data_IF_625543958651
#
_entry.id   IF_625543958651
#
_cell.length_a   1.000
_cell.length_b   1.000
_cell.length_c   1.000
_cell.angle_alpha   90.00
_cell.angle_beta   90.00
_cell.angle_gamma   90.00
#
_symmetry.space_group_name_H-M   'P 1'
#
loop_
_entity.id
_entity.type
_entity.pdbx_description
1 polymer ?
#
# COMPACT_ATOMS: atom_id res chain seq x y z
N UNK A 1 -26.16 -12.64 -5.86
CA UNK A 1 -25.78 -13.60 -4.90
C UNK A 1 -25.09 -13.46 -3.67
N UNK A 2 -26.00 -13.84 -2.81
CA UNK A 2 -26.06 -13.95 -1.07
C UNK A 2 -24.76 -14.78 -0.35
N UNK A 3 -23.71 -14.22 -0.21
CA UNK A 3 -22.94 -14.94 0.83
C UNK A 3 -23.75 -14.59 2.45
N UNK A 4 -24.21 -15.10 2.85
CA UNK A 4 -23.99 -14.55 4.34
C UNK A 4 -22.72 -15.22 4.82
N UNK A 5 -21.92 -13.84 5.49
CA UNK A 5 -20.39 -14.48 6.20
C UNK A 5 -21.11 -15.20 7.33
N UNK A 6 -19.77 -16.25 7.23
CA UNK A 6 -19.97 -17.32 7.65
C UNK A 6 -19.35 -17.03 9.50
N UNK A 7 -20.50 -17.14 10.36
CA UNK A 7 -20.17 -16.49 11.89
C UNK A 7 -19.63 -17.85 12.20
N UNK A 8 -18.98 -17.62 13.14
CA UNK A 8 -18.57 -18.65 14.25
C UNK A 8 -18.53 -18.49 15.80
N UNK A 9 -19.64 -19.13 16.07
CA UNK A 9 -20.33 -19.61 17.61
C UNK A 9 -18.80 -19.16 18.83
N UNK A 10 -18.42 -18.24 19.82
CA UNK A 10 -16.84 -18.39 20.23
C UNK A 10 -18.14 -18.31 22.00
N UNK A 11 -17.73 -19.16 22.96
CA UNK A 11 -18.09 -18.95 24.33
C UNK A 11 -16.38 -18.08 25.02
N UNK A 12 -16.76 -17.23 25.68
CA UNK A 12 -16.12 -16.50 26.39
C UNK A 12 -16.72 -15.73 27.73
N UNK A 13 -15.53 -15.84 28.57
CA UNK A 13 -16.18 -15.62 30.08
C UNK A 13 -15.55 -14.43 30.20
N UNK A 14 -16.66 -13.60 31.18
CA UNK A 14 -16.27 -12.03 31.49
C UNK A 14 -16.53 -11.54 33.01
N UNK A 15 -15.78 -10.80 33.61
CA UNK A 15 -16.21 -10.24 34.35
C UNK A 15 -17.69 -10.29 34.81
N UNK A 16 -18.35 -9.95 36.10
CA UNK A 16 -20.03 -9.94 35.86
C UNK A 16 -20.54 -8.77 35.99
N UNK A 17 -19.28 -7.33 36.11
CA UNK A 17 -19.53 -6.36 36.63
C UNK A 17 -19.49 -5.51 34.75
N UNK A 18 -18.71 -5.61 34.13
CA UNK A 18 -18.39 -5.98 33.01
C UNK A 18 -19.25 -6.45 31.89
N UNK A 19 -20.22 -7.22 32.10
CA UNK A 19 -20.66 -8.30 31.44
C UNK A 19 -22.63 -7.27 31.76
N UNK A 20 -22.44 -6.54 32.71
CA UNK A 20 -23.33 -6.13 32.82
C UNK A 20 -23.31 -4.63 32.65
N UNK A 21 -22.35 -3.99 32.70
CA UNK A 21 -22.24 -2.67 31.71
C UNK A 21 -22.44 -2.89 29.85
N UNK A 22 -21.75 -4.08 29.41
CA UNK A 22 -22.16 -3.93 28.22
C UNK A 22 -23.88 -4.47 27.91
N UNK A 23 -24.38 -5.25 28.71
CA UNK A 23 -26.08 -5.35 28.86
C UNK A 23 -26.54 -4.30 28.92
N UNK A 24 -25.91 -2.92 30.12
CA UNK A 24 -26.66 -1.38 29.93
C UNK A 24 -26.44 -0.59 28.67
N UNK A 25 -25.74 -1.20 27.88
CA UNK A 25 -25.25 -0.27 26.93
C UNK A 25 -25.71 -0.42 25.37
N UNK A 26 -26.05 -1.94 25.41
CA UNK A 26 -26.40 -2.88 24.20
C UNK A 26 -27.80 -3.38 24.67
N UNK A 27 -28.71 -3.68 23.53
CA UNK A 27 -29.82 -4.31 23.67
C UNK A 27 -29.50 -5.88 23.47
N UNK A 28 -30.36 -6.80 23.78
CA UNK A 28 -30.47 -8.24 23.53
C UNK A 28 -29.99 -9.18 22.51
N UNK A 29 -29.98 -8.17 20.96
CA UNK A 29 -29.44 -8.73 19.76
C UNK A 29 -28.35 -7.84 19.44
N UNK A 30 -28.11 -6.67 19.80
CA UNK A 30 -26.92 -5.75 19.26
C UNK A 30 -25.61 -6.24 19.78
N UNK A 31 -25.15 -7.28 21.10
CA UNK A 31 -24.53 -7.65 21.79
C UNK A 31 -23.30 -7.95 20.82
N UNK A 32 -23.52 -9.31 19.93
CA UNK A 32 -22.90 -9.65 18.72
C UNK A 32 -22.44 -8.13 17.96
N UNK A 33 -23.27 -7.37 17.57
CA UNK A 33 -22.45 -6.32 16.88
C UNK A 33 -21.39 -5.53 17.60
N UNK A 34 -21.74 -5.01 18.72
CA UNK A 34 -21.09 -4.55 19.36
C UNK A 34 -19.61 -4.83 19.76
N UNK A 35 -19.75 -5.94 20.31
CA UNK A 35 -18.42 -7.38 20.31
C UNK A 35 -17.38 -7.20 19.09
N UNK A 36 -18.55 -7.88 17.86
CA UNK A 36 -17.94 -7.35 16.61
C UNK A 36 -17.02 -5.78 16.25
N UNK A 37 -17.46 -5.21 16.38
CA UNK A 37 -16.99 -3.53 16.30
C UNK A 37 -16.00 -3.33 17.64
N UNK A 38 -15.61 -3.41 18.40
CA UNK A 38 -14.83 -3.22 19.40
C UNK A 38 -13.76 -4.42 19.58
N UNK A 39 -13.76 -5.48 19.02
CA UNK A 39 -12.87 -6.37 18.78
C UNK A 39 -12.10 -6.24 17.04
N UNK A 40 -13.08 -6.02 16.16
CA UNK A 40 -11.92 -5.11 14.84
C UNK A 40 -10.92 -4.42 14.99
N UNK A 41 -11.86 -2.86 15.89
CA UNK A 41 -10.97 -1.89 16.59
C UNK A 41 -9.89 -2.38 17.59
N UNK A 42 -10.07 -3.27 18.34
CA UNK A 42 -8.83 -3.75 19.13
C UNK A 42 -7.78 -4.56 18.39
N UNK A 43 -8.33 -5.28 17.51
CA UNK A 43 -7.16 -6.11 16.60
C UNK A 43 -7.12 -5.34 15.40
N UNK A 44 -7.33 -4.84 15.40
CA UNK A 44 -7.11 -3.57 14.20
C UNK A 44 -5.47 -3.14 14.95
N UNK A 45 -5.80 -2.36 15.74
CA UNK A 45 -4.69 -1.30 17.00
C UNK A 45 -3.76 -2.43 16.84
N UNK A 46 -3.96 -3.63 17.80
CA UNK A 46 -2.87 -4.72 18.40
C UNK A 46 -2.11 -5.40 17.14
N UNK A 47 -2.58 -5.41 15.98
CA UNK A 47 -1.80 -5.59 14.91
C UNK A 47 -0.83 -4.46 14.52
N UNK A 48 -1.57 -3.27 14.42
CA UNK A 48 -0.38 -2.04 14.49
C UNK A 48 0.85 -1.81 15.17
N UNK A 49 0.26 -2.26 16.65
CA UNK A 49 1.58 -1.80 17.68
C UNK A 49 2.38 -3.29 17.17
N UNK A 50 1.99 -4.46 17.25
CA UNK A 50 2.96 -6.00 16.55
C UNK A 50 3.97 -5.46 15.36
N UNK A 51 3.30 -4.43 14.35
CA UNK A 51 4.49 -4.15 13.14
C UNK A 51 4.90 -3.43 13.25
N UNK A 52 4.48 -2.42 14.30
CA UNK A 52 5.68 -1.27 14.77
C UNK A 52 6.71 -1.99 15.64
N UNK A 53 6.23 -3.14 16.79
CA UNK A 53 7.36 -3.62 17.60
C UNK A 53 8.39 -4.50 16.36
N UNK A 54 7.87 -5.18 15.53
CA UNK A 54 8.56 -6.13 14.43
C UNK A 54 9.73 -5.23 14.07
N UNK A 55 8.86 -4.02 13.37
CA UNK A 55 9.30 -3.42 12.34
C UNK A 55 10.38 -2.30 13.16
N UNK A 56 10.55 -1.81 14.12
CA UNK A 56 11.25 -1.41 14.94
C UNK A 56 12.27 -1.82 15.28
N UNK A 57 13.23 -1.77 14.18
CA UNK A 57 14.81 -2.51 14.43
C UNK A 57 14.46 -3.46 13.08
N UNK A 58 13.60 -3.40 12.25
CA UNK A 58 14.22 -3.85 10.87
C UNK A 58 15.03 -3.14 9.90
N UNK A 59 15.50 -2.25 10.14
CA UNK A 59 16.19 -1.63 9.61
C UNK A 59 17.36 -1.22 10.61
N UNK A 60 18.45 -2.28 11.01
CA UNK A 60 18.95 -1.59 11.79
C UNK A 60 20.33 -1.28 10.91
N UNK A 61 21.27 -0.86 11.13
CA UNK A 61 22.30 -0.10 10.56
C UNK A 61 24.01 -0.88 10.17
N UNK A 62 23.42 -2.52 10.68
CA UNK A 62 24.12 -3.32 10.02
C UNK A 62 23.82 -3.96 9.19
N UNK A 63 22.55 -4.08 8.61
CA UNK A 63 21.70 -4.92 7.64
C UNK A 63 21.56 -3.87 6.38
N UNK A 64 21.56 -2.43 6.67
CA UNK A 64 21.34 -1.08 6.18
C UNK A 64 22.38 -0.17 6.04
N UNK A 65 23.10 -0.17 5.79
CA UNK A 65 24.42 0.87 6.10
C UNK A 65 24.18 2.25 5.23
N UNK A 66 23.85 1.70 4.23
CA UNK A 66 23.16 3.23 3.30
C UNK A 66 22.14 4.02 3.77
N UNK A 67 21.82 3.86 5.09
CA UNK A 67 20.06 4.22 5.82
C UNK A 67 20.74 4.44 6.92
N UNK A 68 21.84 4.15 7.72
CA UNK A 68 22.64 4.65 8.83
C UNK A 68 22.43 5.82 9.66
N UNK A 69 22.87 6.63 8.75
CA UNK A 69 22.96 8.24 8.95
C UNK A 69 21.78 9.17 7.95
N UNK A 70 21.39 10.57 8.35
CA UNK A 70 20.73 11.62 7.26
C UNK A 70 21.25 11.59 6.16
N UNK A 71 22.43 11.69 6.02
CA UNK A 71 23.49 11.83 4.89
C UNK A 71 23.52 10.76 3.75
N UNK A 72 23.56 9.42 4.43
CA UNK A 72 23.78 8.61 3.67
C UNK A 72 22.47 8.13 3.40
N UNK A 73 21.24 8.31 4.03
CA UNK A 73 20.24 8.22 3.37
C UNK A 73 19.95 9.01 2.06
N UNK A 74 19.97 10.38 2.55
CA UNK A 74 20.29 11.08 1.13
C UNK A 74 21.09 11.11 -0.06
N UNK A 75 22.30 10.20 0.10
CA UNK A 75 22.80 9.53 -0.83
C UNK A 75 22.01 8.60 -1.72
N UNK A 76 21.78 7.58 -1.12
CA UNK A 76 20.94 6.32 -1.34
C UNK A 76 19.63 6.91 -2.31
N UNK A 77 18.90 7.78 -1.40
CA UNK A 77 17.71 8.26 -2.35
C UNK A 77 18.15 8.39 -3.29
N UNK A 78 19.08 9.56 -3.56
CA UNK A 78 19.33 9.96 -4.50
C UNK A 78 20.10 9.29 -5.60
N UNK A 79 20.70 8.26 -5.08
CA UNK A 79 21.53 7.41 -6.31
C UNK A 79 20.45 6.81 -7.05
N UNK A 80 19.10 6.52 -6.33
CA UNK A 80 17.83 5.56 -6.84
C UNK A 80 16.73 6.77 -7.87
N UNK A 81 16.82 7.69 -7.19
CA UNK A 81 15.98 8.97 -8.23
C UNK A 81 17.15 9.09 -9.61
N UNK A 82 17.87 9.35 -9.69
CA UNK A 82 18.88 9.11 -10.83
C UNK A 82 19.08 7.68 -11.70
N UNK A 83 19.02 7.04 -11.14
CA UNK A 83 19.08 5.27 -11.78
C UNK A 83 17.73 5.34 -12.44
N UNK A 84 16.70 5.28 -11.61
CA UNK A 84 15.12 5.35 -11.98
C UNK A 84 14.78 6.43 -13.33
N UNK A 85 15.33 7.76 -13.36
CA UNK A 85 15.70 8.40 -14.75
C UNK A 85 16.00 8.21 -15.80
N UNK A 86 17.82 7.35 -15.52
CA UNK A 86 17.91 6.62 -16.76
C UNK A 86 17.19 5.97 -17.08
N UNK A 87 16.67 5.12 -16.37
CA UNK A 87 15.30 3.93 -17.02
C UNK A 87 14.85 4.55 -18.06
N UNK A 88 14.23 5.54 -17.30
CA UNK A 88 12.79 6.02 -18.16
C UNK A 88 13.67 6.80 -19.42
N UNK A 89 14.78 7.63 -19.24
CA UNK A 89 15.06 7.81 -20.73
C UNK A 89 15.58 6.97 -21.81
N UNK A 90 15.65 5.69 -21.13
CA UNK A 90 16.09 4.88 -21.99
C UNK A 90 14.82 3.96 -22.68
N UNK A 91 13.60 3.98 -21.57
CA UNK A 91 11.91 3.15 -22.32
C UNK A 91 11.26 4.86 -22.55
N UNK A 92 11.60 5.93 -23.05
CA UNK A 92 11.08 7.00 -24.17
C UNK A 92 11.12 6.03 -25.53
N UNK A 93 9.96 6.08 -26.21
CA UNK A 93 10.42 6.26 -27.71
C UNK A 93 11.04 6.95 -27.89
N UNK A 94 12.24 6.79 -29.23
CA UNK A 94 13.07 8.54 -29.72
C UNK A 94 11.52 8.79 -30.58
N UNK A 95 11.07 9.85 -30.29
CA UNK A 95 10.09 10.72 -31.22
C UNK A 95 10.68 11.08 -32.60
N UNK A 96 12.21 10.75 -32.26
CA UNK A 96 13.13 11.40 -33.59
C UNK A 96 12.91 10.56 -34.79
N UNK A 97 12.08 9.35 -35.05
CA UNK A 97 12.10 8.53 -36.08
C UNK A 97 11.00 8.60 -37.01
N UNK A 98 9.76 9.56 -36.83
CA UNK A 98 8.73 9.18 -37.13
C UNK A 98 8.58 10.80 -38.39
N UNK A 99 9.62 11.83 -38.24
CA UNK A 99 9.28 13.26 -38.86
C UNK A 99 10.22 13.13 -40.37
N UNK A 100 11.54 12.33 -40.14
CA UNK A 100 12.16 12.20 -41.52
C UNK A 100 11.29 11.38 -43.03
N UNK A 101 10.55 10.51 -42.62
CA UNK A 101 9.31 9.92 -43.76
C UNK A 101 8.27 10.89 -44.28
N UNK A 102 7.90 11.62 -43.78
CA UNK A 102 6.88 12.61 -44.41
C UNK A 102 7.39 13.75 -45.20
N UNK A 103 8.54 13.82 -45.30
CA UNK A 103 9.31 14.76 -46.60
C UNK A 103 9.46 13.87 -48.02
N UNK A 104 9.82 12.83 -47.93
CA UNK A 104 10.24 12.59 -49.27
C UNK A 104 8.97 11.82 -50.45
N UNK A 105 7.57 11.73 -49.57
CA UNK A 105 6.98 11.23 -50.25
C UNK A 105 6.04 12.55 -51.24
N UNK A 106 6.15 13.67 -51.37
CA UNK A 106 5.04 14.63 -51.55
C UNK A 106 5.78 15.22 -52.62
N UNK A 107 6.97 14.47 -53.82
CA UNK A 107 7.38 14.62 -55.12
C UNK A 107 7.37 14.54 -56.24
N UNK A 108 6.19 13.42 -56.22
CA UNK A 108 6.09 12.48 -57.63
C UNK A 108 4.58 12.50 -57.46
N UNK A 109 3.82 13.45 -58.47
CA UNK A 109 2.52 13.70 -59.03
C UNK A 109 1.85 14.76 -59.81
N UNK A 110 3.04 15.64 -60.41
CA UNK A 110 2.62 16.39 -61.97
C UNK A 110 3.44 16.46 -62.44
N UNK A 111 3.08 15.45 -63.82
CA UNK A 111 3.70 15.29 -65.27
C UNK A 111 3.18 14.69 -66.39
N UNK A 112 1.81 15.11 -66.76
CA UNK A 112 1.69 15.39 -68.29
C UNK A 112 1.34 14.59 -69.10
N UNK A 113 0.46 14.46 -69.95
CA UNK A 113 0.08 13.49 -70.80
C UNK A 113 -1.72 13.43 -70.89
#
# INVERSE_FOLDING_TARGET
MSGRAKTEKMSVTLPKELAGEIRSIAAHGEISALFTEALEYYLAHRRQKIALENGFGAWKDEDYPELATPEDTLTFINALRNADIERLKMLAPTESAASDEKSQGRRRKTRVG
#
